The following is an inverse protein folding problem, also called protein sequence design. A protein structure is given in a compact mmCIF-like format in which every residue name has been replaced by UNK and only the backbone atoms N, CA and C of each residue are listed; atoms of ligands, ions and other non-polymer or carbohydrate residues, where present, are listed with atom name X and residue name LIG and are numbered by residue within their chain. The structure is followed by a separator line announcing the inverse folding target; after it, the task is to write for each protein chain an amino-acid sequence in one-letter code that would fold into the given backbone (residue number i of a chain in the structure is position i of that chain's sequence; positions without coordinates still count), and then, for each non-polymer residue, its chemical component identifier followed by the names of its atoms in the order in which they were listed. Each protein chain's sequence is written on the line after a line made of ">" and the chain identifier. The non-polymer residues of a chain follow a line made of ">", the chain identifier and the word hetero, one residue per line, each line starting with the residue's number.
data_IF_709028845700
#
_entry.id   IF_709028845700
#
_cell.length_a   1.000
_cell.length_b   1.000
_cell.length_c   1.000
_cell.angle_alpha   90.00
_cell.angle_beta   90.00
_cell.angle_gamma   90.00
#
_symmetry.space_group_name_H-M   'P 1'
#
loop_
_entity.id
_entity.type
_entity.pdbx_description
1 polymer ?
#
# COMPACT_ATOMS: atom_id res chain seq x y z
N UNK A 1 27.38 -30.22 20.80
CA UNK A 1 27.75 -28.75 20.91
C UNK A 1 28.14 -28.53 20.22
N UNK A 2 28.01 -26.85 19.25
CA UNK A 2 26.89 -25.48 19.52
C UNK A 2 26.40 -25.11 17.92
N UNK A 3 25.33 -25.45 17.90
CA UNK A 3 24.40 -24.65 16.54
C UNK A 3 23.96 -23.39 16.61
N UNK A 4 23.79 -23.55 18.22
CA UNK A 4 22.82 -22.08 18.30
C UNK A 4 23.55 -20.78 18.47
N UNK A 5 24.78 -20.99 18.74
CA UNK A 5 26.27 -19.67 19.02
C UNK A 5 25.58 -18.71 17.21
N UNK A 6 25.84 -19.21 16.31
CA UNK A 6 25.87 -19.05 14.65
C UNK A 6 24.57 -17.99 14.71
N UNK A 7 23.47 -18.57 15.13
CA UNK A 7 22.17 -18.01 14.87
C UNK A 7 21.89 -17.01 15.92
N UNK A 8 21.85 -16.66 16.52
CA UNK A 8 22.08 -15.86 17.45
C UNK A 8 23.10 -14.90 17.46
N UNK A 9 24.31 -14.65 16.37
CA UNK A 9 25.49 -14.07 15.91
C UNK A 9 23.99 -13.30 14.61
N UNK A 10 23.77 -14.11 13.62
CA UNK A 10 23.12 -13.56 12.99
C UNK A 10 22.46 -12.77 13.07
N UNK A 11 20.98 -13.17 14.44
CA UNK A 11 20.17 -12.43 14.70
C UNK A 11 20.75 -10.70 15.70
N UNK A 12 21.29 -10.70 16.01
CA UNK A 12 21.94 -9.52 16.98
C UNK A 12 23.14 -8.83 15.68
N UNK A 13 23.71 -9.60 14.74
CA UNK A 13 24.16 -8.24 13.86
C UNK A 13 23.33 -7.72 12.61
N UNK A 14 22.14 -8.56 12.42
CA UNK A 14 20.57 -7.87 12.04
C UNK A 14 20.44 -6.80 12.75
N UNK A 15 20.49 -6.79 13.67
CA UNK A 15 19.57 -5.70 15.04
C UNK A 15 20.51 -4.57 14.52
N UNK A 16 22.04 -4.38 14.57
CA UNK A 16 22.81 -3.41 14.99
C UNK A 16 22.96 -2.48 13.29
N UNK A 17 22.36 -3.04 12.27
CA UNK A 17 21.60 -1.99 11.44
C UNK A 17 20.78 -1.84 10.92
N UNK A 18 19.64 -0.92 12.05
CA UNK A 18 19.12 -0.30 12.10
C UNK A 18 19.03 0.89 12.59
N UNK A 19 20.05 1.26 11.83
CA UNK A 19 20.44 2.97 11.56
C UNK A 19 20.14 3.65 9.95
N UNK A 20 19.13 3.81 9.62
CA UNK A 20 18.08 4.73 8.55
C UNK A 20 18.83 3.61 7.23
N UNK A 21 17.89 2.35 7.18
CA UNK A 21 18.16 1.89 5.83
C UNK A 21 17.35 2.88 4.81
N UNK A 22 17.94 3.45 3.67
CA UNK A 22 17.41 4.06 2.51
C UNK A 22 15.70 3.20 2.70
N UNK A 23 14.89 3.79 2.02
CA UNK A 23 13.41 2.80 1.34
C UNK A 23 14.16 2.22 0.10
N UNK A 24 13.70 1.16 0.15
CA UNK A 24 14.33 0.29 -1.18
C UNK A 24 13.59 0.70 -2.34
N UNK A 25 12.76 1.34 -2.44
CA UNK A 25 12.26 1.63 -3.47
C UNK A 25 11.36 3.43 -3.25
N UNK A 26 10.80 4.49 -4.12
CA UNK A 26 10.50 5.93 -4.22
C UNK A 26 9.04 5.70 -3.72
N UNK A 27 8.59 6.55 -3.28
CA UNK A 27 7.29 6.56 -3.16
C UNK A 27 6.87 6.70 -4.36
N UNK A 28 6.98 7.55 -5.47
CA UNK A 28 6.42 7.28 -6.81
C UNK A 28 6.53 5.83 -7.35
N UNK A 29 7.95 5.31 -7.45
CA UNK A 29 7.57 3.86 -7.92
C UNK A 29 6.62 2.88 -7.56
N UNK A 30 6.34 2.93 -5.83
CA UNK A 30 5.53 2.08 -5.04
C UNK A 30 3.81 2.90 -5.56
N UNK A 31 3.77 3.97 -5.96
CA UNK A 31 2.17 4.40 -6.43
C UNK A 31 2.36 4.08 -7.88
N UNK A 32 3.41 3.95 -8.73
CA UNK A 32 3.12 3.45 -9.97
C UNK A 32 2.70 2.54 -10.06
N UNK A 33 3.22 1.53 -9.09
CA UNK A 33 3.04 0.11 -9.26
C UNK A 33 1.58 -0.17 -8.55
N UNK A 34 1.14 0.32 -7.43
CA UNK A 34 -0.07 0.54 -6.94
C UNK A 34 -1.20 0.57 -7.68
N UNK A 35 -0.97 1.89 -8.82
CA UNK A 35 -1.72 1.95 -9.85
C UNK A 35 -2.06 1.19 -11.09
N UNK A 36 -0.81 0.67 -11.41
CA UNK A 36 -0.27 -0.45 -12.43
C UNK A 36 -1.05 -1.84 -12.07
N UNK A 37 -1.08 -2.22 -10.85
CA UNK A 37 -1.92 -3.25 -10.88
C UNK A 37 -3.78 -3.22 -10.59
N UNK A 38 -3.97 -1.60 -10.42
CA UNK A 38 -5.23 -1.44 -10.57
C UNK A 38 -5.92 -1.01 -12.03
N UNK A 39 -5.07 -0.75 -12.99
CA UNK A 39 -5.71 -0.41 -14.23
C UNK A 39 -6.60 -2.21 -15.07
N UNK A 40 -5.22 -2.81 -14.87
CA UNK A 40 -6.08 -4.17 -15.18
C UNK A 40 -7.40 -4.93 -15.32
N UNK A 41 -7.86 -4.44 -13.59
CA UNK A 41 -9.47 -4.47 -13.71
C UNK A 41 -10.45 -3.25 -13.89
N UNK A 42 -9.49 -2.02 -14.35
CA UNK A 42 -10.67 -0.79 -15.12
C UNK A 42 -11.42 -1.31 -16.36
N UNK A 43 -12.26 -0.22 -16.38
CA UNK A 43 -12.40 -0.22 -18.03
C UNK A 43 -11.59 0.26 -18.75
N UNK A 44 -11.82 0.26 -20.03
CA UNK A 44 -10.66 1.41 -21.21
C UNK A 44 -10.79 2.66 -20.68
N UNK A 45 -12.38 3.30 -20.50
CA UNK A 45 -12.41 4.62 -20.05
C UNK A 45 -13.17 4.62 -18.86
N UNK A 46 -12.19 5.43 -17.88
CA UNK A 46 -12.89 6.24 -16.44
C UNK A 46 -12.62 7.06 -16.25
N UNK A 47 -13.32 7.85 -15.84
CA UNK A 47 -13.17 9.42 -15.53
C UNK A 47 -12.05 9.52 -14.05
N UNK A 48 -11.92 9.15 -12.98
CA UNK A 48 -11.28 8.68 -12.03
C UNK A 48 -11.13 7.05 -11.22
N UNK A 49 -10.21 6.88 -10.77
CA UNK A 49 -10.24 5.29 -9.66
C UNK A 49 -9.35 5.80 -8.22
N UNK A 50 -9.81 4.94 -7.67
CA UNK A 50 -9.19 5.04 -6.20
C UNK A 50 -8.76 3.60 -5.60
N UNK A 51 -8.07 3.66 -4.73
CA UNK A 51 -8.14 2.32 -3.35
C UNK A 51 -7.71 3.16 -2.67
N UNK A 52 -8.75 3.05 -1.18
CA UNK A 52 -8.61 3.20 -0.27
C UNK A 52 -8.60 2.67 0.73
N UNK A 53 -7.55 2.32 1.40
CA UNK A 53 -6.80 1.65 2.68
C UNK A 53 -7.67 2.05 4.53
N UNK A 54 -7.90 1.49 4.76
CA UNK A 54 -8.57 1.71 6.23
C UNK A 54 -7.60 0.65 7.49
N UNK A 55 -6.84 1.43 8.29
CA UNK A 55 -6.07 0.59 9.04
C UNK A 55 -6.82 0.69 10.25
N UNK A 56 -7.10 -0.69 10.40
CA UNK A 56 -7.41 -1.01 12.34
C UNK A 56 -6.47 -1.49 12.85
N UNK A 57 -6.66 -1.15 13.94
CA UNK A 57 -5.45 -1.79 15.47
C UNK A 57 -6.33 -2.62 16.09
N UNK A 58 -6.24 -3.84 17.05
CA UNK A 58 -7.26 -4.35 18.10
C UNK A 58 -6.42 -4.41 19.04
N UNK A 59 -7.22 -4.69 19.93
CA UNK A 59 -7.09 -4.15 21.76
C UNK A 59 -5.61 -5.10 22.02
N UNK A 60 -5.31 -6.11 21.00
CA UNK A 60 -4.15 -6.84 21.00
C UNK A 60 -2.98 -6.57 20.24
N UNK A 61 -3.26 -5.12 19.51
CA UNK A 61 -2.26 -4.56 18.93
C UNK A 61 -1.87 -4.70 17.53
N UNK A 62 -2.89 -6.13 17.09
CA UNK A 62 -2.88 -6.85 15.70
C UNK A 62 -3.23 -5.57 14.86
N UNK A 63 -3.13 -5.68 13.49
CA UNK A 63 -2.94 -4.65 12.09
C UNK A 63 -3.69 -5.67 11.12
N UNK A 64 -5.08 -4.74 11.06
CA UNK A 64 -5.99 -5.57 9.95
C UNK A 64 -5.99 -4.60 9.36
N UNK A 65 -6.14 -4.49 7.68
CA UNK A 65 -6.25 -3.35 6.10
C UNK A 65 -7.25 -4.09 5.64
N UNK A 66 -7.99 -3.18 5.32
CA UNK A 66 -9.15 -2.86 4.71
C UNK A 66 -9.02 -2.31 3.39
N UNK A 67 -8.95 -2.86 2.29
CA UNK A 67 -9.38 -2.07 1.15
C UNK A 67 -10.38 -1.66 0.27
N UNK A 68 -10.84 -0.53 -0.12
CA UNK A 68 -11.86 -0.29 -1.35
C UNK A 68 -11.27 0.07 -2.36
N UNK A 69 -11.71 -0.43 -3.61
CA UNK A 69 -11.47 -0.33 -4.87
C UNK A 69 -12.53 0.18 -5.57
N UNK A 70 -12.47 1.66 -5.96
CA UNK A 70 -13.67 2.66 -6.50
C UNK A 70 -13.32 2.62 -7.72
N UNK A 71 -14.27 3.22 -8.95
CA UNK A 71 -13.97 4.16 -10.04
C UNK A 71 -15.47 4.64 -10.32
N UNK A 72 -15.37 6.19 -11.11
CA UNK A 72 -16.05 6.35 -11.45
C UNK A 72 -16.29 6.96 -13.17
N UNK A 73 -17.44 6.79 -14.28
CA UNK A 73 -17.32 7.04 -15.22
C UNK A 73 -17.09 8.42 -15.73
N UNK A 74 -17.55 9.41 -15.30
CA UNK A 74 -17.85 10.62 -15.41
C UNK A 74 -17.63 11.33 -13.95
N UNK A 75 -17.44 12.96 -14.41
CA UNK A 75 -17.43 13.80 -13.02
C UNK A 75 -18.53 13.92 -11.61
N UNK A 76 -19.81 13.28 -12.38
CA UNK A 76 -20.92 13.61 -11.99
C UNK A 76 -21.46 12.27 -11.83
N UNK A 77 -20.82 11.20 -12.40
CA UNK A 77 -21.24 9.54 -11.75
C UNK A 77 -20.93 9.44 -10.34
N UNK A 78 -21.69 8.38 -9.68
CA UNK A 78 -21.25 7.90 -8.27
C UNK A 78 -20.20 7.11 -8.62
N UNK A 79 -19.46 6.98 -7.40
CA UNK A 79 -18.21 5.68 -7.33
C UNK A 79 -19.03 3.74 -7.42
N UNK A 80 -18.58 3.29 -8.44
CA UNK A 80 -18.74 2.01 -8.34
C UNK A 80 -17.81 0.90 -8.04
N UNK A 81 -17.88 0.13 -7.08
CA UNK A 81 -17.05 -0.70 -7.13
C UNK A 81 -16.04 -1.74 -7.93
N UNK A 82 -15.08 -2.28 -7.65
CA UNK A 82 -14.87 -2.83 -8.97
C UNK A 82 -13.54 -4.22 -7.80
N UNK A 83 -12.85 -4.95 -8.57
CA UNK A 83 -12.22 -6.18 -7.90
C UNK A 83 -10.85 -6.42 -8.78
N UNK A 84 -9.76 -5.63 -8.94
CA UNK A 84 -8.64 -5.95 -9.12
C UNK A 84 -7.83 -7.10 -9.16
N UNK A 85 -7.19 -7.28 -10.66
CA UNK A 85 -6.77 -8.76 -10.44
C UNK A 85 -5.80 -9.38 -8.83
N UNK A 86 -5.11 -7.91 -8.82
CA UNK A 86 -4.20 -8.23 -7.66
C UNK A 86 -4.29 -7.43 -6.52
N UNK A 87 -5.41 -6.91 -5.52
CA UNK A 87 -5.33 -6.54 -4.32
C UNK A 87 -4.72 -6.29 -2.94
N UNK A 88 -3.72 -7.19 -2.94
CA UNK A 88 -2.50 -7.52 -2.13
C UNK A 88 -1.85 -6.15 -1.95
N UNK A 89 -1.01 -6.24 -3.71
CA UNK A 89 -0.21 -5.66 -4.28
C UNK A 89 0.01 -4.44 -3.81
N UNK A 90 -1.03 -3.71 -4.24
CA UNK A 90 -1.33 -1.97 -4.10
C UNK A 90 -1.41 -1.75 -2.56
N UNK A 91 -2.10 -2.84 -1.60
CA UNK A 91 -2.35 -2.05 -0.51
C UNK A 91 -1.03 -2.34 -0.09
N UNK A 92 0.10 -3.24 0.01
CA UNK A 92 1.13 -3.32 0.73
C UNK A 92 2.29 -2.41 -0.35
N UNK A 93 2.19 -1.60 -1.09
CA UNK A 93 2.98 -0.52 -1.64
C UNK A 93 2.34 0.74 -1.19
N UNK A 94 1.26 0.96 -0.45
CA UNK A 94 0.41 2.13 0.25
C UNK A 94 1.14 1.74 1.69
N UNK A 95 1.47 0.37 2.18
CA UNK A 95 2.24 -0.03 3.95
C UNK A 95 3.46 0.46 3.53
N UNK A 96 4.05 0.59 2.44
CA UNK A 96 5.33 0.98 1.96
C UNK A 96 5.73 2.42 2.36
N UNK A 97 5.02 2.86 1.57
CA UNK A 97 5.05 4.45 1.25
C UNK A 97 4.97 4.88 3.03
N UNK A 98 3.71 4.43 3.80
CA UNK A 98 3.83 4.98 5.31
C UNK A 98 4.42 4.44 6.42
N UNK A 99 5.64 3.79 5.82
CA UNK A 99 6.52 2.87 6.76
C UNK A 99 6.71 3.54 8.28
N UNK A 100 5.88 2.66 8.95
CA UNK A 100 5.53 3.18 10.62
C UNK A 100 5.12 4.65 11.10
N UNK A 101 4.36 4.95 10.04
CA UNK A 101 3.28 6.39 10.24
C UNK A 101 2.22 5.32 10.86
N UNK A 102 1.57 6.67 11.86
CA UNK A 102 0.24 5.90 12.79
C UNK A 102 -0.82 6.54 11.65
N UNK A 103 -1.28 6.04 10.33
CA UNK A 103 -2.35 6.50 9.48
C UNK A 103 -3.21 5.93 10.03
N UNK A 104 -4.73 5.62 10.13
CA UNK A 104 -6.05 5.38 10.37
C UNK A 104 -6.33 5.13 8.60
N UNK A 105 -6.26 6.28 7.72
CA UNK A 105 -6.80 5.80 6.21
C UNK A 105 -5.57 6.62 5.20
N UNK A 106 -5.70 5.66 4.06
CA UNK A 106 -4.67 5.93 2.87
C UNK A 106 -5.47 6.06 1.49
N UNK A 107 -5.58 6.72 1.00
CA UNK A 107 -6.23 6.80 -0.12
C UNK A 107 -5.32 7.21 -1.80
N UNK A 108 -5.02 6.25 -2.38
CA UNK A 108 -4.52 6.89 -4.29
C UNK A 108 -5.50 7.17 -4.79
N UNK A 109 -6.01 8.19 -5.16
CA UNK A 109 -6.83 8.58 -6.51
C UNK A 109 -6.10 8.98 -7.68
N UNK A 110 -6.21 8.40 -9.02
CA UNK A 110 -5.78 8.16 -10.20
C UNK A 110 -6.71 8.54 -11.13
N UNK A 111 -6.28 9.10 -12.39
CA UNK A 111 -6.38 8.87 -14.09
C UNK A 111 -5.76 8.31 -14.32
N UNK A 112 -5.58 8.30 -15.91
CA UNK A 112 -4.59 7.43 -16.32
C UNK A 112 -3.31 8.73 -16.74
N UNK A 113 -3.74 9.74 -16.44
CA UNK A 113 -2.90 10.97 -16.84
C UNK A 113 -2.24 11.42 -15.04
N UNK A 114 -2.63 11.30 -14.01
CA UNK A 114 -2.54 11.49 -13.06
C UNK A 114 -2.31 10.78 -12.02
N UNK A 115 -1.75 11.13 -10.50
CA UNK A 115 -1.82 9.89 -9.35
C UNK A 115 -1.61 10.99 -8.50
N UNK A 116 -2.51 11.05 -7.54
CA UNK A 116 -2.43 11.88 -5.90
C UNK A 116 -2.44 10.72 -5.12
N UNK A 117 -1.90 11.20 -3.95
CA UNK A 117 -1.63 10.46 -2.73
C UNK A 117 -2.33 10.87 -1.27
N UNK A 118 -2.72 10.82 -0.65
CA UNK A 118 -3.49 11.10 0.57
C UNK A 118 -3.34 10.32 1.89
N UNK A 119 -3.28 10.55 3.02
CA UNK A 119 -3.48 10.02 4.41
C UNK A 119 -3.58 11.20 5.37
N UNK A 120 -4.33 10.51 6.32
CA UNK A 120 -4.73 10.78 7.57
C UNK A 120 -4.40 9.69 8.70
#
# INVERSE_FOLDING_TARGET
>A
MFSFLNTFKRLISKQQTALTAEPEYSDEQLLQWATGCMLEGLPDEFYEARISCFRNIDSEGRIAIAAIHDFKLTSESEYMSFTPPDDLYATHCIEKILNEENWREATIIFTTQTTRFMWQ
#
